data_IF_469494938656
#
_entry.id   IF_469494938656
#
_cell.length_a   1.000
_cell.length_b   1.000
_cell.length_c   1.000
_cell.angle_alpha   90.00
_cell.angle_beta   90.00
_cell.angle_gamma   90.00
#
_symmetry.space_group_name_H-M   'P 1'
#
loop_
_entity.id
_entity.type
_entity.pdbx_description
1 polymer ?
#
# COMPACT_ATOMS: atom_id res chain seq x y z
N UNK A 1 -13.31 30.13 -12.65
CA UNK A 1 -13.28 28.23 -12.38
C UNK A 1 -12.39 27.69 -12.73
N UNK A 2 -11.49 28.31 -13.92
CA UNK A 2 -10.65 27.63 -14.43
C UNK A 2 -9.50 27.56 -13.20
N UNK A 3 -9.10 28.53 -12.40
CA UNK A 3 -7.99 28.31 -11.26
C UNK A 3 -8.11 27.12 -10.39
N UNK A 4 -9.69 26.81 -10.10
CA UNK A 4 -9.90 26.14 -8.85
C UNK A 4 -9.90 24.86 -9.71
N UNK A 5 -9.70 24.32 -10.52
CA UNK A 5 -9.24 23.27 -11.53
C UNK A 5 -8.01 22.83 -12.22
N UNK A 6 -7.27 24.02 -12.05
CA UNK A 6 -6.26 23.87 -12.24
C UNK A 6 -5.48 23.48 -11.19
N UNK A 7 -5.60 24.38 -9.87
CA UNK A 7 -5.73 23.87 -8.49
C UNK A 7 -5.88 22.55 -8.08
N UNK A 8 -6.70 21.79 -8.13
CA UNK A 8 -7.16 20.87 -8.24
C UNK A 8 -6.39 19.91 -8.31
N UNK A 9 -6.26 20.05 -9.79
CA UNK A 9 -5.50 19.15 -10.56
C UNK A 9 -3.83 18.82 -10.10
N UNK A 10 -3.39 20.58 -10.23
CA UNK A 10 -1.78 20.38 -9.28
C UNK A 10 -1.47 19.91 -8.16
N UNK A 11 -3.11 19.80 -7.05
CA UNK A 11 -3.26 19.16 -5.99
C UNK A 11 -3.06 17.59 -5.64
N UNK A 12 -4.21 17.27 -6.80
CA UNK A 12 -4.23 15.66 -7.12
C UNK A 12 -3.15 14.88 -8.06
N UNK A 13 -1.98 16.12 -8.77
CA UNK A 13 -0.61 15.05 -9.39
C UNK A 13 0.30 15.39 -8.40
N UNK A 14 0.58 16.37 -6.97
CA UNK A 14 1.36 16.09 -5.56
C UNK A 14 1.15 14.79 -5.08
N UNK A 15 0.16 14.09 -4.70
CA UNK A 15 -0.37 12.72 -4.23
C UNK A 15 0.27 12.00 -5.20
N UNK A 16 0.54 12.05 -6.20
CA UNK A 16 0.81 10.80 -6.82
C UNK A 16 2.94 10.25 -6.85
N UNK A 17 3.54 11.76 -6.37
CA UNK A 17 4.97 11.73 -6.70
C UNK A 17 4.98 10.69 -5.40
N UNK A 18 4.72 10.33 -4.49
CA UNK A 18 5.25 9.04 -3.24
C UNK A 18 4.09 8.34 -2.78
N UNK A 19 3.22 7.71 -3.17
CA UNK A 19 2.16 7.20 -3.15
C UNK A 19 2.38 6.08 -3.04
N UNK A 20 1.80 5.16 -2.50
CA UNK A 20 1.45 3.53 -2.72
C UNK A 20 0.55 2.84 -3.93
N UNK A 21 0.42 3.55 -4.60
CA UNK A 21 -0.65 3.88 -5.74
C UNK A 21 -0.25 4.94 -6.76
N UNK A 22 -0.21 4.02 -7.75
CA UNK A 22 0.28 4.86 -9.13
C UNK A 22 -0.60 4.69 -9.87
N UNK A 23 -2.34 4.52 -9.75
CA UNK A 23 -3.45 4.23 -10.36
C UNK A 23 -4.66 4.79 -9.34
N UNK A 24 -5.40 5.50 -9.71
CA UNK A 24 -6.81 6.28 -9.07
C UNK A 24 -7.18 5.45 -7.69
N UNK A 25 -6.97 5.24 -6.85
CA UNK A 25 -7.40 4.58 -5.56
C UNK A 25 -8.38 3.63 -5.67
N UNK A 26 -9.49 5.09 -5.68
CA UNK A 26 -11.10 4.60 -5.72
C UNK A 26 -11.67 3.98 -7.02
N UNK A 27 -11.09 4.00 -8.33
CA UNK A 27 -11.39 3.81 -9.50
C UNK A 27 -10.65 1.72 -9.31
N UNK A 28 -9.73 1.68 -8.68
CA UNK A 28 -9.01 0.35 -8.84
C UNK A 28 -9.93 -0.21 -7.62
N UNK A 29 -10.10 0.50 -6.53
CA UNK A 29 -11.11 -0.80 -5.97
C UNK A 29 -12.45 -1.38 -5.97
N UNK A 30 -12.84 -0.08 -7.26
CA UNK A 30 -14.78 -0.05 -7.61
C UNK A 30 -14.76 -1.15 -8.96
N UNK A 31 -13.32 -1.02 -9.46
CA UNK A 31 -12.78 -2.18 -10.60
C UNK A 31 -13.00 -3.41 -10.08
N UNK A 32 -12.21 -3.65 -9.12
CA UNK A 32 -11.96 -5.02 -8.27
C UNK A 32 -12.98 -5.60 -7.90
N UNK A 33 -14.33 -4.86 -7.27
CA UNK A 33 -15.54 -5.08 -6.61
C UNK A 33 -16.99 -5.72 -7.98
N UNK A 34 -16.12 -4.27 -8.92
CA UNK A 34 -17.09 -5.10 -10.18
C UNK A 34 -16.81 -6.23 -10.64
N UNK A 35 -15.03 -6.41 -10.53
CA UNK A 35 -14.61 -7.71 -11.51
C UNK A 35 -15.37 -9.16 -10.53
N UNK A 36 -15.32 -8.89 -9.03
CA UNK A 36 -15.91 -9.27 -8.41
C UNK A 36 -16.98 -10.07 -8.33
N UNK A 37 -18.05 -9.04 -8.21
CA UNK A 37 -19.24 -9.11 -8.73
C UNK A 37 -19.87 -10.00 -9.88
N UNK A 38 -19.64 -9.42 -10.98
CA UNK A 38 -19.18 -9.42 -12.31
C UNK A 38 -18.91 -11.49 -12.51
N UNK A 39 -18.06 -12.07 -11.94
CA UNK A 39 -17.60 -12.97 -11.94
C UNK A 39 -18.76 -13.95 -11.01
N UNK A 40 -19.10 -13.34 -10.04
CA UNK A 40 -20.22 -14.01 -9.36
C UNK A 40 -21.41 -14.12 -10.38
N UNK A 41 -21.77 -13.24 -10.19
CA UNK A 41 -23.11 -12.67 -11.04
C UNK A 41 -22.96 -14.17 -12.25
N UNK A 42 -22.01 -13.69 -13.28
CA UNK A 42 -21.92 -14.06 -14.24
C UNK A 42 -21.67 -15.62 -14.35
N UNK A 43 -21.37 -16.79 -12.98
CA UNK A 43 -21.27 -17.84 -13.05
C UNK A 43 -22.49 -18.35 -12.73
N UNK A 44 -23.85 -17.49 -11.57
CA UNK A 44 -24.62 -18.04 -10.99
C UNK A 44 -25.36 -18.02 -12.46
N UNK A 45 -25.54 -17.38 -13.65
CA UNK A 45 -26.13 -17.35 -14.44
C UNK A 45 -25.58 -18.32 -15.69
N UNK A 46 -24.67 -18.85 -15.24
CA UNK A 46 -23.87 -19.82 -15.89
C UNK A 46 -24.55 -21.04 -15.61
N UNK A 47 -24.56 -21.05 -14.30
CA UNK A 47 -25.03 -22.67 -13.83
C UNK A 47 -26.34 -22.67 -14.45
N UNK A 48 -27.07 -21.34 -14.22
CA UNK A 48 -28.72 -21.70 -14.15
C UNK A 48 -28.56 -21.75 -15.91
N UNK A 49 -28.52 -21.22 -16.88
CA UNK A 49 -28.09 -21.53 -18.40
C UNK A 49 -27.54 -22.65 -18.99
N UNK A 50 -26.98 -23.78 -17.86
CA UNK A 50 -26.30 -24.86 -18.06
C UNK A 50 -27.29 -26.06 -17.74
N UNK A 51 -28.29 -25.53 -16.26
CA UNK A 51 -29.74 -26.70 -15.84
C UNK A 51 -30.50 -26.14 -16.63
N UNK A 52 -30.65 -25.46 -17.37
CA UNK A 52 -32.13 -24.97 -18.74
C UNK A 52 -31.26 -25.60 -19.64
N UNK A 53 -30.15 -26.49 -20.04
CA UNK A 53 -29.63 -26.91 -21.38
C UNK A 53 -29.06 -25.93 -22.30
N UNK A 54 -29.53 -24.61 -22.06
CA UNK A 54 -28.85 -23.36 -22.56
C UNK A 54 -27.13 -23.02 -22.68
N UNK A 55 -26.80 -24.64 -23.55
CA UNK A 55 -25.35 -24.57 -23.45
C UNK A 55 -24.59 -23.21 -24.54
N UNK A 56 -24.87 -22.80 -25.25
CA UNK A 56 -25.13 -21.59 -25.93
C UNK A 56 -24.85 -20.27 -25.37
N UNK A 57 -25.17 -19.95 -24.36
CA UNK A 57 -25.49 -18.26 -23.48
C UNK A 57 -24.58 -19.04 -22.72
N UNK A 58 -24.51 -20.02 -21.95
CA UNK A 58 -23.24 -20.38 -21.05
C UNK A 58 -22.10 -20.25 -21.77
N UNK A 59 -21.64 -20.65 -22.95
CA UNK A 59 -20.49 -20.32 -23.77
C UNK A 59 -20.23 -19.14 -23.83
N UNK A 60 -20.90 -18.16 -24.50
CA UNK A 60 -21.18 -16.93 -24.52
C UNK A 60 -20.25 -16.13 -23.29
N UNK A 61 -21.97 -16.47 -22.32
CA UNK A 61 -20.97 -15.82 -21.16
C UNK A 61 -19.87 -15.89 -20.49
N UNK A 62 -19.16 -17.55 -20.62
CA UNK A 62 -18.58 -17.45 -19.79
C UNK A 62 -16.71 -17.03 -21.20
N UNK A 63 -17.24 -16.64 -22.71
CA UNK A 63 -16.54 -15.78 -23.33
C UNK A 63 -15.88 -14.38 -23.12
N UNK A 64 -17.26 -14.06 -22.54
CA UNK A 64 -17.28 -12.42 -21.89
C UNK A 64 -16.57 -11.92 -20.75
N UNK A 65 -16.79 -13.47 -19.57
CA UNK A 65 -15.73 -13.32 -18.74
C UNK A 65 -14.17 -13.18 -18.67
N UNK A 66 -14.09 -14.71 -20.10
CA UNK A 66 -13.02 -14.59 -20.17
C UNK A 66 -12.13 -13.17 -20.79
N UNK A 67 -12.87 -12.48 -21.88
CA UNK A 67 -12.25 -11.47 -22.36
C UNK A 67 -12.22 -9.90 -21.03
N UNK A 68 -13.02 -10.27 -20.18
CA UNK A 68 -13.27 -9.15 -19.28
C UNK A 68 -11.70 -9.51 -17.96
N UNK A 69 -11.59 -10.71 -17.82
CA UNK A 69 -10.48 -11.11 -16.87
C UNK A 69 -9.24 -10.53 -17.61
N UNK A 70 -9.18 -10.88 -18.73
CA UNK A 70 -7.76 -10.87 -19.80
C UNK A 70 -7.53 -8.75 -19.70
N UNK A 71 -8.69 -8.27 -19.82
CA UNK A 71 -8.22 -6.98 -19.81
C UNK A 71 -8.20 -6.12 -18.27
N UNK A 72 -8.64 -6.75 -17.41
CA UNK A 72 -8.44 -6.60 -16.21
C UNK A 72 -7.00 -6.65 -15.85
N UNK A 73 -6.99 -8.20 -15.95
CA UNK A 73 -5.26 -8.75 -15.67
C UNK A 73 -4.26 -7.98 -16.72
N UNK A 74 -4.54 -7.54 -17.46
CA UNK A 74 -3.70 -6.18 -18.61
C UNK A 74 -3.58 -5.34 -18.09
N UNK A 75 -4.21 -4.43 -17.34
CA UNK A 75 -4.12 -3.25 -16.72
C UNK A 75 -3.83 -3.63 -15.81
N UNK A 76 -3.68 -4.54 -14.65
CA UNK A 76 -2.99 -5.09 -13.45
C UNK A 76 -1.46 -5.24 -13.75
N UNK A 77 -0.94 -5.66 -14.67
CA UNK A 77 0.23 -5.71 -14.82
C UNK A 77 0.78 -4.94 -15.53
N UNK A 78 -0.09 -4.21 -16.71
CA UNK A 78 0.42 -2.41 -17.39
C UNK A 78 0.70 -1.64 -16.31
N UNK A 79 0.46 -1.61 -15.38
CA UNK A 79 0.59 0.03 -14.53
C UNK A 79 1.37 -0.99 -13.34
N UNK A 80 1.49 -2.42 -12.96
CA UNK A 80 2.82 -2.83 -12.08
C UNK A 80 4.30 -2.75 -13.25
N UNK A 81 4.44 -2.86 -13.97
CA UNK A 81 5.24 -2.93 -15.41
C UNK A 81 5.80 -1.04 -15.45
N UNK A 82 4.85 -0.66 -15.50
CA UNK A 82 5.08 0.91 -15.63
C UNK A 82 5.83 1.78 -14.20
N UNK A 83 5.30 1.21 -13.02
CA UNK A 83 5.99 1.49 -11.64
C UNK A 83 6.73 1.73 -12.00
N UNK A 84 7.74 2.52 -10.92
CA UNK A 84 9.05 2.96 -10.41
C UNK A 84 9.53 2.92 -9.21
N UNK A 85 10.44 2.32 -8.88
CA UNK A 85 10.75 1.87 -7.80
C UNK A 85 11.42 3.51 -6.98
N UNK A 86 10.90 3.86 -5.59
CA UNK A 86 11.62 4.89 -4.94
C UNK A 86 12.33 4.56 -3.68
N UNK A 87 13.22 5.45 -3.78
CA UNK A 87 14.10 5.21 -2.02
C UNK A 87 13.44 7.04 -1.57
N UNK A 88 12.94 6.79 -0.48
CA UNK A 88 12.96 8.21 0.43
C UNK A 88 13.85 8.55 0.89
N UNK A 89 14.07 9.49 1.27
CA UNK A 89 15.43 10.11 2.28
C UNK A 89 14.65 10.37 3.68
N UNK A 90 15.42 10.20 4.37
CA UNK A 90 14.75 11.03 6.06
C UNK A 90 13.61 12.05 6.19
N UNK A 91 12.59 11.97 6.77
CA UNK A 91 11.73 13.12 6.54
C UNK A 91 10.77 13.39 5.25
N UNK A 92 11.08 12.43 4.30
CA UNK A 92 10.50 12.26 3.27
C UNK A 92 8.95 11.62 3.93
N UNK A 93 7.86 11.60 2.94
CA UNK A 93 6.60 11.13 3.36
C UNK A 93 6.50 10.33 1.71
N UNK A 94 5.96 9.18 2.42
CA UNK A 94 4.95 7.74 1.56
C UNK A 94 3.55 8.13 1.97
N UNK A 95 2.79 8.44 1.31
CA UNK A 95 0.94 8.74 1.25
C UNK A 95 1.13 7.07 0.80
N UNK A 96 -0.38 7.17 1.63
CA UNK A 96 -1.07 5.67 1.77
C UNK A 96 -2.34 6.21 1.11
N UNK A 97 -2.64 5.51 -0.45
CA UNK A 97 -3.74 6.11 -1.33
C UNK A 97 -4.53 4.56 -1.19
N UNK A 98 -5.51 4.38 -0.06
CA UNK A 98 -6.40 3.66 0.03
C UNK A 98 -7.71 4.04 -0.05
N UNK A 99 -8.80 3.90 0.06
CA UNK A 99 -10.12 4.60 -0.09
C UNK A 99 -10.34 6.35 0.84
N UNK A 100 -9.49 6.38 1.99
CA UNK A 100 -8.93 7.37 2.44
C UNK A 100 -7.43 7.93 2.66
N UNK A 101 -7.13 8.44 1.56
CA UNK A 101 -6.16 9.16 0.61
C UNK A 101 -4.84 9.67 1.63
N UNK A 102 -5.33 9.92 3.24
CA UNK A 102 -4.37 10.93 3.65
C UNK A 102 -3.77 10.77 4.78
N UNK A 103 -2.90 9.50 4.76
CA UNK A 103 -1.90 8.92 5.90
C UNK A 103 -0.76 9.40 5.74
N UNK A 104 0.31 9.39 5.70
CA UNK A 104 1.68 9.78 5.41
C UNK A 104 2.62 9.16 6.28
N UNK A 105 3.43 8.85 6.07
CA UNK A 105 4.66 7.99 6.49
C UNK A 105 5.83 8.29 6.46
N UNK A 106 6.85 8.87 7.48
CA UNK A 106 7.98 9.53 7.26
C UNK A 106 8.92 8.57 8.34
N UNK A 107 9.96 8.11 7.78
CA UNK A 107 11.30 7.76 8.77
C UNK A 107 11.91 9.26 9.48
N UNK A 108 11.67 9.30 10.96
CA UNK A 108 12.09 10.45 11.49
C UNK A 108 13.54 10.31 12.05
N UNK A 109 13.61 9.43 13.35
CA UNK A 109 14.67 9.29 13.74
C UNK A 109 15.50 7.69 13.67
N UNK A 110 16.61 7.47 14.09
CA UNK A 110 17.14 6.23 13.52
C UNK A 110 18.04 6.12 14.84
N UNK A 111 18.10 4.67 15.64
CA UNK A 111 19.51 4.47 16.75
C UNK A 111 19.82 3.29 16.43
N UNK A 112 20.85 3.00 17.01
CA UNK A 112 21.47 1.32 16.67
C UNK A 112 22.51 1.25 17.97
N UNK A 113 21.78 0.22 18.87
CA UNK A 113 22.50 -0.31 20.31
C UNK A 113 23.40 -1.91 19.70
N UNK A 114 24.45 -1.92 20.06
CA UNK A 114 25.13 -3.17 19.98
C UNK A 114 24.55 -4.25 21.42
N UNK A 115 24.25 -5.19 20.11
CA UNK A 115 23.94 -6.24 21.54
C UNK A 115 24.83 -7.94 21.48
N UNK A 116 25.28 -7.79 22.48
CA UNK A 116 26.52 -8.65 22.77
C UNK A 116 25.72 -10.33 22.83
N UNK A 117 25.10 -10.68 22.35
CA UNK A 117 24.36 -12.49 22.30
C UNK A 117 25.15 -13.26 21.99
N UNK A 118 26.03 -13.79 22.72
CA UNK A 118 26.53 -15.47 22.37
C UNK A 118 25.38 -16.67 22.10
N UNK A 119 25.32 -17.52 21.38
CA UNK A 119 26.50 -18.39 20.65
C UNK A 119 27.16 -17.61 19.27
N UNK A 120 25.56 -17.11 18.28
CA UNK A 120 25.42 -16.73 17.27
C UNK A 120 26.06 -15.11 16.87
N UNK A 121 27.23 -15.02 16.94
CA UNK A 121 27.62 -13.75 16.68
C UNK A 121 27.69 -12.02 16.93
N UNK A 122 28.01 -10.93 16.65
CA UNK A 122 27.52 -9.87 17.02
C UNK A 122 25.97 -9.45 16.22
N UNK A 123 25.14 -9.38 16.91
CA UNK A 123 24.12 -8.50 16.58
C UNK A 123 23.74 -7.23 17.10
N UNK A 124 23.09 -6.43 16.35
CA UNK A 124 22.37 -4.77 16.35
C UNK A 124 21.08 -4.78 16.62
N UNK A 125 20.86 -4.15 17.45
CA UNK A 125 19.59 -3.59 17.51
C UNK A 125 19.49 -2.25 17.23
N UNK A 126 18.24 -2.07 16.29
CA UNK A 126 18.30 -1.10 15.03
C UNK A 126 16.73 -0.47 15.43
N UNK A 127 16.56 0.78 15.38
CA UNK A 127 15.34 1.03 16.29
C UNK A 127 14.97 2.34 15.13
N UNK A 128 13.80 2.20 14.26
CA UNK A 128 13.10 3.16 13.64
C UNK A 128 12.36 3.78 14.31
N UNK A 129 12.46 4.97 13.96
CA UNK A 129 11.01 5.83 14.89
C UNK A 129 10.22 6.34 13.49
N UNK A 130 9.09 5.85 13.35
CA UNK A 130 8.11 6.68 11.99
C UNK A 130 7.24 7.25 12.45
N UNK A 131 6.96 8.43 12.04
CA UNK A 131 6.07 9.19 12.36
C UNK A 131 5.09 9.19 10.95
N UNK A 132 3.76 9.15 11.96
CA UNK A 132 2.25 8.87 10.87
C UNK A 132 1.81 10.54 11.01
N UNK A 133 1.25 11.11 9.86
CA UNK A 133 0.73 11.83 10.19
C UNK A 133 -0.27 11.68 8.82
N UNK A 134 -1.48 12.42 9.23
CA UNK A 134 -2.56 12.52 8.65
C UNK A 134 -2.70 13.88 8.09
N UNK A 135 -2.66 13.76 6.79
CA UNK A 135 -2.69 14.94 5.44
C UNK A 135 -4.25 15.32 5.82
N UNK A 136 -4.52 16.64 6.50
CA UNK A 136 -5.89 17.44 6.35
C UNK A 136 -6.23 17.98 4.87
N UNK A 137 -5.16 18.12 4.03
CA UNK A 137 -4.83 19.04 3.32
C UNK A 137 -5.68 18.42 1.88
N UNK A 138 -5.81 16.90 2.10
CA UNK A 138 -6.29 15.64 1.20
C UNK A 138 -7.41 15.45 1.45
N UNK A 139 -8.18 15.84 2.28
CA UNK A 139 -9.90 15.08 2.67
C UNK A 139 -10.56 15.67 1.72
N UNK A 140 -11.93 15.04 1.45
CA UNK A 140 -13.06 15.47 1.19
C UNK A 140 -13.42 16.80 1.86
N UNK A 141 -13.60 18.18 1.38
CA UNK A 141 -14.66 19.11 2.10
C UNK A 141 -15.68 18.84 3.11
N UNK A 142 -16.17 17.92 2.28
CA UNK A 142 -17.64 17.27 3.12
C UNK A 142 -17.00 16.57 4.34
N UNK A 143 -15.99 15.95 4.91
CA UNK A 143 -15.21 15.34 5.98
C UNK A 143 -15.30 16.35 7.22
N UNK A 144 -15.66 16.11 8.29
CA UNK A 144 -15.49 16.39 9.57
C UNK A 144 -13.98 16.54 9.96
N UNK A 145 -13.85 17.57 10.29
CA UNK A 145 -12.36 17.26 11.12
C UNK A 145 -12.29 17.15 12.19
N UNK A 146 -13.20 16.50 13.07
CA UNK A 146 -12.87 15.61 14.23
C UNK A 146 -13.58 14.55 14.30
N UNK A 147 -13.31 13.83 13.12
CA UNK A 147 -14.00 12.36 12.81
C UNK A 147 -12.41 11.88 12.57
N UNK A 148 -11.90 10.89 13.38
CA UNK A 148 -10.59 10.19 13.33
C UNK A 148 -10.84 9.39 11.90
N UNK A 149 -9.57 8.67 11.65
CA UNK A 149 -9.38 7.77 10.91
C UNK A 149 -8.42 7.07 11.32
N UNK A 150 -8.75 5.46 11.12
CA UNK A 150 -8.09 4.49 11.99
C UNK A 150 -7.44 3.61 10.71
N UNK A 151 -5.88 4.29 10.79
CA UNK A 151 -5.28 3.49 9.55
C UNK A 151 -5.27 1.70 9.67
N UNK A 152 -5.20 1.83 8.25
CA UNK A 152 -5.57 0.20 8.00
C UNK A 152 -4.37 -0.10 8.48
N UNK A 153 -4.04 -2.25 8.57
CA UNK A 153 -2.99 -2.44 9.05
C UNK A 153 -1.40 -2.76 8.38
N UNK A 154 -0.75 -2.26 8.31
CA UNK A 154 0.99 -2.10 8.00
C UNK A 154 1.71 -3.53 7.82
N UNK A 155 1.92 -3.92 6.65
CA UNK A 155 3.05 -4.81 6.91
C UNK A 155 4.56 -4.39 6.69
N UNK A 156 5.75 -4.46 7.34
CA UNK A 156 6.69 -3.80 7.90
C UNK A 156 7.75 -4.46 7.64
N UNK A 157 8.98 -4.73 7.06
CA UNK A 157 10.26 -5.15 6.81
C UNK A 157 11.39 -4.63 6.50
N UNK A 158 12.17 -4.36 7.24
CA UNK A 158 13.43 -3.88 6.82
C UNK A 158 14.10 -5.02 5.91
N UNK A 159 14.85 -4.44 4.56
CA UNK A 159 15.84 -5.02 3.83
C UNK A 159 17.20 -4.65 4.07
N UNK A 160 18.53 -5.62 3.43
CA UNK A 160 19.95 -4.94 3.69
C UNK A 160 19.91 -5.38 1.90
N UNK A 161 21.30 -4.92 1.85
CA UNK A 161 22.05 -4.45 0.27
C UNK A 161 22.06 -5.94 -0.02
N UNK A 162 21.98 -7.02 0.34
CA UNK A 162 22.28 -8.30 0.28
C UNK A 162 20.46 -9.18 0.07
N UNK A 163 19.34 -8.63 0.07
CA UNK A 163 18.23 -8.73 0.33
C UNK A 163 17.59 -9.85 1.07
N UNK A 164 18.40 -9.82 2.54
CA UNK A 164 17.99 -10.37 3.83
C UNK A 164 16.67 -9.39 4.03
N UNK A 165 15.53 -10.00 4.60
CA UNK A 165 14.40 -9.48 5.25
C UNK A 165 14.20 -9.81 6.91
N UNK A 166 14.24 -8.49 7.45
CA UNK A 166 14.26 -8.93 8.94
C UNK A 166 12.73 -8.21 9.16
N UNK A 167 12.26 -9.09 9.88
CA UNK A 167 10.59 -8.26 10.96
C UNK A 167 10.93 -7.25 12.11
N UNK A 168 10.24 -6.98 12.14
CA UNK A 168 9.85 -6.35 13.62
C UNK A 168 10.09 -6.96 14.67
N UNK A 169 10.91 -7.02 15.38
CA UNK A 169 11.12 -7.84 16.73
C UNK A 169 10.25 -7.25 17.75
N UNK A 170 9.74 -5.88 18.03
CA UNK A 170 8.89 -4.96 19.33
C UNK A 170 8.90 -3.77 18.35
N UNK A 171 7.38 -3.41 19.03
CA UNK A 171 7.11 -1.98 18.67
C UNK A 171 6.74 -1.23 19.86
N UNK A 172 7.61 -0.43 19.85
CA UNK A 172 7.57 0.69 21.04
C UNK A 172 6.75 2.16 20.40
N UNK A 173 6.47 2.74 21.56
CA UNK A 173 5.38 3.95 20.97
C UNK A 173 4.59 3.89 20.99
N UNK A 174 2.97 4.71 20.89
CA UNK A 174 2.17 4.98 19.73
C UNK A 174 2.00 3.63 18.76
N UNK A 175 0.61 2.49 18.71
CA UNK A 175 0.67 1.69 17.65
C UNK A 175 0.51 2.50 16.69
N UNK A 176 0.31 1.68 15.32
CA UNK A 176 0.41 2.33 13.68
C UNK A 176 -1.33 2.29 13.73
N UNK A 177 -2.06 1.66 14.23
CA UNK A 177 -3.44 1.61 14.07
C UNK A 177 -4.13 2.47 14.60
N UNK A 178 -3.45 3.45 15.64
CA UNK A 178 -4.23 4.12 16.72
C UNK A 178 -4.89 5.07 15.90
N UNK A 179 -5.82 5.65 16.05
CA UNK A 179 -7.31 6.67 15.39
C UNK A 179 -6.38 7.90 15.40
N UNK A 180 -6.42 8.34 14.53
CA UNK A 180 -6.16 10.09 14.36
C UNK A 180 -7.07 10.68 13.42
N UNK A 181 -6.77 12.27 13.63
CA UNK A 181 -7.77 13.13 13.34
C UNK A 181 -7.21 14.03 12.20
N UNK A 182 -7.88 14.72 11.30
CA UNK A 182 -7.26 15.44 9.72
C UNK A 182 -6.28 16.34 10.82
N UNK A 183 -4.75 16.62 10.22
CA UNK A 183 -4.06 17.43 11.18
C UNK A 183 -2.78 16.72 11.90
N UNK A 184 -3.55 15.84 12.92
CA UNK A 184 -2.85 14.81 14.05
C UNK A 184 -1.70 14.26 13.56
N UNK A 185 -0.76 13.96 14.39
CA UNK A 185 0.45 13.11 14.06
C UNK A 185 0.97 12.47 14.98
N UNK A 186 1.49 10.76 15.23
CA UNK A 186 1.80 10.30 16.12
C UNK A 186 3.67 9.40 15.67
N UNK A 187 4.49 9.34 16.37
CA UNK A 187 5.77 7.81 16.44
C UNK A 187 5.28 7.40 17.13
N UNK A 188 5.98 5.89 16.27
CA UNK A 188 6.03 4.61 16.57
C UNK A 188 6.95 4.48 16.28
N UNK A 189 7.99 3.39 17.45
CA UNK A 189 9.32 2.76 17.11
C UNK A 189 9.05 1.45 16.62
N UNK A 190 9.98 1.06 16.11
CA UNK A 190 10.42 -0.01 15.29
C UNK A 190 11.51 -0.75 15.65
N UNK A 191 11.51 -1.27 16.45
CA UNK A 191 12.79 -2.63 16.37
C UNK A 191 12.88 -3.29 16.04
N UNK A 192 14.38 -3.84 15.65
CA UNK A 192 14.79 -5.15 14.39
C UNK A 192 16.58 -5.41 15.06
N UNK A 193 16.05 -6.79 14.82
CA UNK A 193 18.10 -7.28 15.42
C UNK A 193 17.97 -8.02 14.56
N UNK A 194 19.77 -7.49 13.69
CA UNK A 194 20.22 -7.60 12.66
C UNK A 194 21.42 -8.00 12.85
N UNK A 195 22.29 -9.06 12.06
CA UNK A 195 23.79 -9.31 12.24
C UNK A 195 24.16 -8.48 12.12
N UNK A 196 25.41 -8.07 12.86
CA UNK A 196 26.39 -6.99 12.42
C UNK A 196 26.67 -6.26 10.76
N UNK A 197 26.66 -7.77 9.85
CA UNK A 197 27.13 -7.11 8.35
C UNK A 197 25.97 -6.96 7.72
N UNK A 198 24.87 -6.27 8.12
CA UNK A 198 23.99 -5.92 7.60
C UNK A 198 24.10 -4.39 7.13
N UNK A 199 23.99 -4.06 6.05
CA UNK A 199 24.37 -2.80 5.47
C UNK A 199 23.37 -2.28 4.33
N UNK A 200 23.22 -1.43 3.80
CA UNK A 200 22.42 -0.81 2.85
C UNK A 200 20.51 -0.62 3.31
N UNK A 201 20.54 -0.45 4.50
CA UNK A 201 19.62 -0.97 4.78
C UNK A 201 18.56 0.25 4.50
N UNK A 202 17.13 -0.66 4.19
CA UNK A 202 15.99 0.05 3.55
C UNK A 202 14.83 -0.51 4.41
N UNK A 203 13.75 0.38 4.75
CA UNK A 203 12.52 -0.19 5.34
C UNK A 203 11.60 -0.13 4.00
N UNK A 204 10.49 -0.75 4.41
CA UNK A 204 9.34 -1.18 3.01
C UNK A 204 8.38 -1.36 3.89
N UNK A 205 7.09 -0.08 4.21
CA UNK A 205 6.12 -0.22 4.89
C UNK A 205 5.28 -0.53 3.73
N UNK A 206 4.02 -1.36 3.69
CA UNK A 206 2.92 -2.01 2.75
C UNK A 206 1.49 -2.17 3.40
N UNK A 207 0.69 -1.64 2.24
CA UNK A 207 -0.63 -2.23 3.13
C UNK A 207 -0.80 -3.54 3.21
N UNK A 208 -1.60 -4.27 4.25
CA UNK A 208 -1.20 -5.09 4.69
C UNK A 208 -2.51 -6.02 4.12
N UNK A 209 -2.72 -7.48 3.40
CA UNK A 209 -3.29 -8.51 3.23
C UNK A 209 -3.47 -8.73 1.27
N UNK A 210 -3.88 -9.91 1.39
CA UNK A 210 -3.89 -10.33 0.07
C UNK A 210 -4.71 -9.80 -1.08
N UNK A 211 -5.39 -8.97 -1.23
CA UNK A 211 -6.68 -8.63 -1.67
C UNK A 211 -5.82 -7.43 -2.42
N UNK A 212 -4.55 -6.82 -1.76
CA UNK A 212 -3.50 -5.56 -2.42
C UNK A 212 -3.13 -6.12 -3.77
N UNK A 213 -2.73 -7.52 -3.34
CA UNK A 213 -2.64 -8.23 -4.58
C UNK A 213 -2.90 -8.07 -6.39
N UNK A 214 -4.36 -7.69 -6.11
CA UNK A 214 -5.16 -7.55 -7.16
C UNK A 214 -5.78 -6.65 -7.31
N UNK A 215 -5.63 -4.94 -6.64
CA UNK A 215 -5.42 -4.14 -7.15
C UNK A 215 -4.92 -3.27 -8.19
N UNK A 216 -5.09 -3.08 -9.00
CA UNK A 216 -4.54 -2.25 -10.12
C UNK A 216 -3.68 -0.63 -9.80
N UNK A 217 -2.75 -0.85 -9.76
CA UNK A 217 -1.37 -0.19 -9.69
C UNK A 217 -1.45 0.16 -8.10
N UNK A 218 -1.55 -0.66 -7.59
CA UNK A 218 -1.10 -0.83 -5.52
C UNK A 218 0.39 -1.65 -5.37
N UNK A 219 1.05 -0.77 -4.85
CA UNK A 219 2.61 -1.37 -4.81
C UNK A 219 2.23 -2.66 -4.13
N UNK A 220 1.27 -3.46 -3.41
CA UNK A 220 1.66 -5.09 -3.51
C UNK A 220 1.11 -5.87 -4.42
N UNK A 221 0.72 -4.93 -5.78
CA UNK A 221 0.54 -5.81 -6.64
C UNK A 221 1.41 -6.75 -7.32
N UNK A 222 1.38 -7.76 -8.11
CA UNK A 222 2.42 -8.59 -8.54
C UNK A 222 3.18 -7.71 -9.80
N UNK A 223 4.51 -7.69 -10.01
CA UNK A 223 5.68 -7.01 -10.73
C UNK A 223 5.68 -5.61 -10.03
N UNK A 224 4.91 -4.91 -9.66
CA UNK A 224 4.78 -3.44 -9.00
C UNK A 224 6.19 -3.36 -8.04
N UNK A 225 6.83 -2.30 -8.60
CA UNK A 225 7.84 -1.77 -7.98
C UNK A 225 7.87 -1.33 -6.61
N UNK A 226 8.46 -1.27 -5.60
CA UNK A 226 8.55 -0.77 -4.24
C UNK A 226 8.57 0.62 -4.25
N UNK A 227 8.36 1.15 -3.04
CA UNK A 227 8.83 2.67 -2.40
C UNK A 227 9.89 2.08 -0.90
N UNK A 228 11.01 2.35 -0.65
CA UNK A 228 11.35 2.09 0.87
C UNK A 228 11.80 3.28 1.19
N UNK A 229 12.31 3.41 2.32
CA UNK A 229 12.87 4.42 2.91
C UNK A 229 14.23 3.79 3.56
N UNK A 230 15.27 4.75 3.08
CA UNK A 230 16.48 5.11 3.33
C UNK A 230 17.21 4.80 4.54
N UNK A 231 17.90 4.53 5.09
CA UNK A 231 17.88 4.81 6.55
C UNK A 231 19.66 4.59 7.09
#
# INVERSE_FOLDING_TARGET
MQDKVHYEAKKNMCHFVNSNVNFPAPVSVLGFLAACGGIFLSGVAILVACSIHKLKFARLLAALVGVAAIVYFALLFGFSLISQQKILARGQEKYFCEIDCHLAYSVIDIKTIDIKTAPTGEMLRYTVTLQTRFDETTISSRRPLDATLTPNPREIRLLDGQGREYGVSEIGGIPLETPLKPGGSYTTQLQFTLPKDASNLRLLLTAAGWQQRLLIGEENSWLHKKTYFAL
#
